data_IF_755516865352
#
_entry.id   IF_755516865352
#
_cell.length_a   1.000
_cell.length_b   1.000
_cell.length_c   1.000
_cell.angle_alpha   90.00
_cell.angle_beta   90.00
_cell.angle_gamma   90.00
#
_symmetry.space_group_name_H-M   'P 1'
#
loop_
_entity.id
_entity.type
_entity.pdbx_description
1 polymer ?
#
# COMPACT_ATOMS: atom_id res chain seq x y z
N UNK A 1 57.92 -13.17 -5.20
CA UNK A 1 57.33 -13.08 -3.73
C UNK A 1 56.89 -11.32 -4.46
N UNK A 2 55.57 -11.38 -4.71
CA UNK A 2 55.13 -9.86 -4.51
C UNK A 2 53.22 -10.21 -5.03
N UNK A 3 52.84 -9.99 -3.25
CA UNK A 3 51.61 -10.53 -3.15
C UNK A 3 50.43 -9.22 -4.39
N UNK A 4 50.01 -9.49 -5.09
CA UNK A 4 48.72 -9.22 -6.14
C UNK A 4 47.26 -9.01 -5.16
N UNK A 5 47.49 -8.32 -4.31
CA UNK A 5 45.87 -7.49 -3.89
C UNK A 5 45.13 -7.27 -5.04
N UNK A 6 44.04 -8.00 -5.29
CA UNK A 6 43.09 -7.92 -6.57
C UNK A 6 42.68 -6.72 -5.80
N UNK A 7 42.77 -5.40 -6.00
CA UNK A 7 41.54 -4.38 -5.94
C UNK A 7 40.33 -4.71 -6.36
N UNK A 8 39.37 -4.75 -5.72
CA UNK A 8 37.92 -5.45 -6.57
C UNK A 8 37.73 -3.90 -6.58
N UNK A 9 37.43 -3.07 -7.62
CA UNK A 9 36.94 -1.93 -8.16
C UNK A 9 35.13 -1.94 -7.77
N UNK A 10 35.17 -0.66 -6.76
CA UNK A 10 34.00 -0.60 -5.85
C UNK A 10 33.13 0.04 -6.64
N UNK A 11 32.55 -0.71 -8.12
CA UNK A 11 30.97 -0.05 -9.20
C UNK A 11 30.29 0.32 -8.22
N UNK A 12 30.17 1.78 -7.98
CA UNK A 12 29.32 1.95 -7.02
C UNK A 12 27.71 1.60 -6.37
N UNK A 13 27.73 0.16 -6.14
CA UNK A 13 26.44 -0.51 -5.93
C UNK A 13 25.98 0.14 -4.60
N UNK A 14 24.60 0.19 -4.05
CA UNK A 14 23.78 0.55 -2.94
C UNK A 14 24.70 -0.37 -1.85
N UNK A 15 24.63 -0.21 -0.52
CA UNK A 15 25.10 -1.07 0.30
C UNK A 15 24.21 -2.29 0.81
N UNK A 16 24.11 -3.40 0.16
CA UNK A 16 23.49 -4.70 0.79
C UNK A 16 23.29 -4.11 2.18
N UNK A 17 22.28 -3.97 3.20
CA UNK A 17 22.12 -4.03 4.02
C UNK A 17 20.67 -4.92 4.79
N UNK A 18 20.25 -4.67 3.98
CA UNK A 18 18.45 -5.69 4.63
C UNK A 18 18.68 -7.23 4.49
N UNK A 19 18.75 -7.59 5.60
CA UNK A 19 18.46 -9.13 5.96
C UNK A 19 17.07 -9.26 5.61
N UNK A 20 16.34 -10.60 6.13
CA UNK A 20 14.91 -10.71 6.12
C UNK A 20 14.31 -10.55 7.45
N UNK A 21 14.75 -9.73 7.88
CA UNK A 21 13.81 -9.40 9.12
C UNK A 21 13.98 -7.78 9.13
N UNK A 22 15.11 -7.38 8.20
CA UNK A 22 14.62 -6.35 8.16
C UNK A 22 13.48 -5.93 7.01
N UNK A 23 13.94 -6.71 6.27
CA UNK A 23 12.66 -6.12 4.63
C UNK A 23 11.42 -6.56 5.31
N UNK A 24 11.39 -7.56 5.82
CA UNK A 24 9.86 -8.21 6.29
C UNK A 24 9.20 -7.07 7.23
N UNK A 25 10.49 -6.25 8.57
CA UNK A 25 9.54 -5.14 9.04
C UNK A 25 9.49 -4.04 8.45
N UNK A 26 10.51 -3.69 7.02
CA UNK A 26 9.82 -2.89 6.54
C UNK A 26 8.63 -2.70 5.30
N UNK A 27 8.69 -4.07 5.25
CA UNK A 27 6.96 -5.01 4.34
C UNK A 27 6.04 -4.69 4.99
N UNK A 28 5.89 -4.99 6.15
CA UNK A 28 4.76 -4.97 7.37
C UNK A 28 4.82 -3.27 7.71
N UNK A 29 5.51 -2.28 7.86
CA UNK A 29 5.18 -1.09 7.90
C UNK A 29 4.55 -0.41 6.91
N UNK A 30 5.12 -0.27 5.48
CA UNK A 30 4.79 0.06 4.26
C UNK A 30 3.39 -0.45 3.85
N UNK A 31 2.88 -1.86 4.02
CA UNK A 31 1.68 -2.43 3.81
C UNK A 31 0.39 -2.53 4.93
N UNK A 32 1.09 -2.49 6.40
CA UNK A 32 0.31 -2.70 7.48
C UNK A 32 -0.07 -1.10 7.58
N UNK A 33 0.83 -0.15 7.15
CA UNK A 33 0.87 1.42 7.95
C UNK A 33 -0.67 2.22 7.93
N UNK A 34 -0.71 2.91 7.33
CA UNK A 34 -1.85 3.93 6.84
C UNK A 34 -2.93 3.26 6.38
N UNK A 35 -2.59 1.99 5.28
CA UNK A 35 -4.28 1.68 4.93
C UNK A 35 -4.77 1.31 5.48
N UNK A 36 -4.89 0.21 6.95
CA UNK A 36 -5.78 -0.51 7.68
C UNK A 36 -6.75 0.77 8.73
N UNK A 37 -6.12 1.40 8.59
CA UNK A 37 -6.12 2.69 10.21
C UNK A 37 -7.22 3.79 9.46
N UNK A 38 -7.02 3.84 7.68
CA UNK A 38 -8.06 4.91 7.05
C UNK A 38 -9.30 4.22 6.59
N UNK A 39 -8.99 3.05 5.58
CA UNK A 39 -10.07 2.29 4.98
C UNK A 39 -10.71 1.15 5.60
N UNK A 40 -10.52 1.16 6.99
CA UNK A 40 -11.16 -0.04 7.49
C UNK A 40 -12.19 0.25 7.85
N UNK A 41 -12.92 1.23 8.45
CA UNK A 41 -14.26 1.60 8.60
C UNK A 41 -15.29 1.98 7.46
N UNK A 42 -14.64 2.22 6.09
CA UNK A 42 -15.36 2.39 4.64
C UNK A 42 -15.59 0.72 4.36
N UNK A 43 -14.63 0.01 4.42
CA UNK A 43 -14.57 -1.54 3.95
C UNK A 43 -16.01 -1.91 5.45
N UNK A 44 -15.65 -1.66 6.76
CA UNK A 44 -17.16 -2.28 7.60
C UNK A 44 -18.60 -1.69 7.21
N UNK A 45 -18.37 -0.23 6.98
CA UNK A 45 -19.36 0.48 5.80
C UNK A 45 -20.01 -0.35 5.08
N UNK A 46 -19.42 -0.81 3.99
CA UNK A 46 -19.70 -1.60 2.98
C UNK A 46 -20.34 -3.05 3.06
N UNK A 47 -19.16 -3.81 3.90
CA UNK A 47 -19.44 -5.71 3.53
C UNK A 47 -20.17 -5.49 5.04
N UNK A 48 -20.28 -4.83 6.07
CA UNK A 48 -21.03 -5.14 7.27
C UNK A 48 -20.62 -6.50 7.94
N UNK A 49 -21.56 -7.22 8.30
CA UNK A 49 -20.48 -8.58 9.07
C UNK A 49 -19.85 -9.46 8.32
N UNK A 50 -19.61 -9.50 7.05
CA UNK A 50 -19.03 -9.86 5.20
C UNK A 50 -17.61 -9.18 5.47
N UNK A 51 -17.41 -8.24 6.31
CA UNK A 51 -15.90 -7.25 5.90
C UNK A 51 -14.51 -8.31 6.18
N UNK A 52 -14.70 -9.36 7.13
CA UNK A 52 -13.59 -10.28 7.69
C UNK A 52 -13.41 -11.06 6.10
N UNK A 53 -14.48 -11.60 5.50
CA UNK A 53 -14.51 -11.70 4.17
C UNK A 53 -14.38 -11.49 2.85
N UNK A 54 -15.04 -9.75 2.93
CA UNK A 54 -14.38 -9.00 1.77
C UNK A 54 -12.39 -8.93 2.01
N UNK A 55 -11.78 -8.80 3.24
CA UNK A 55 -10.50 -8.84 3.80
C UNK A 55 -9.71 -10.46 3.25
N UNK A 56 -10.39 -11.10 3.45
CA UNK A 56 -9.79 -12.37 2.52
C UNK A 56 -10.48 -12.58 1.47
N UNK A 57 -11.20 -12.28 0.31
CA UNK A 57 -10.98 -11.84 -0.97
C UNK A 57 -10.04 -11.40 -2.07
N UNK A 58 -9.71 -9.82 -1.05
CA UNK A 58 -8.92 -8.94 -1.08
C UNK A 58 -7.49 -9.51 -1.17
N UNK A 59 -7.20 -10.16 -0.08
CA UNK A 59 -6.05 -10.76 0.26
C UNK A 59 -5.51 -12.34 -1.12
N UNK A 60 -6.23 -12.39 -1.41
CA UNK A 60 -6.53 -13.63 -2.65
C UNK A 60 -5.89 -13.22 -4.10
N UNK A 61 -6.18 -11.75 -4.67
CA UNK A 61 -5.61 -11.12 -5.65
C UNK A 61 -4.73 -10.47 -4.97
N UNK A 62 -4.22 -9.85 -3.80
CA UNK A 62 -3.13 -9.39 -3.79
C UNK A 62 -2.26 -10.51 -3.66
N UNK A 63 -2.12 -11.45 -2.67
CA UNK A 63 -1.15 -13.15 -3.17
C UNK A 63 -0.80 -13.26 -4.49
N UNK A 64 -2.03 -13.48 -4.97
CA UNK A 64 -1.31 -13.80 -6.78
C UNK A 64 -0.40 -12.81 -6.84
N UNK A 65 -0.69 -11.94 -6.94
CA UNK A 65 0.18 -10.49 -8.00
C UNK A 65 1.48 -10.82 -6.81
N UNK A 66 1.48 -10.47 -5.31
CA UNK A 66 2.43 -10.64 -4.56
C UNK A 66 3.33 -11.77 -4.71
N UNK A 67 3.13 -12.73 -5.33
CA UNK A 67 3.71 -14.13 -5.60
C UNK A 67 4.51 -14.09 -7.16
N UNK A 68 3.72 -13.15 -8.12
CA UNK A 68 4.61 -12.72 -9.32
C UNK A 68 5.66 -11.89 -8.79
N UNK A 69 5.32 -10.84 -8.26
CA UNK A 69 6.51 -9.77 -7.57
C UNK A 69 7.87 -10.23 -6.90
N UNK A 70 7.53 -11.44 -6.12
CA UNK A 70 8.54 -12.19 -5.06
C UNK A 70 9.07 -12.77 -6.65
N UNK A 71 8.93 -13.68 -7.55
CA UNK A 71 9.28 -13.91 -8.65
C UNK A 71 10.17 -12.83 -9.41
N UNK A 72 9.62 -12.34 -10.27
CA UNK A 72 10.26 -10.95 -10.50
C UNK A 72 11.23 -10.20 -10.14
N UNK A 73 10.87 -10.25 -8.76
CA UNK A 73 11.75 -9.39 -8.26
C UNK A 73 13.37 -9.72 -7.76
N UNK A 74 13.22 -11.34 -7.85
CA UNK A 74 14.34 -12.67 -7.55
C UNK A 74 14.79 -12.55 -9.19
N UNK A 75 14.25 -12.48 -10.28
CA UNK A 75 14.74 -12.39 -11.67
C UNK A 75 15.50 -11.22 -11.93
N UNK A 76 14.90 -10.20 -11.72
CA UNK A 76 15.26 -8.50 -12.07
C UNK A 76 15.17 -7.71 -11.11
N UNK A 77 16.44 -8.16 -10.03
CA UNK A 77 16.66 -7.31 -8.67
C UNK A 77 16.99 -5.96 -9.11
N UNK A 78 15.90 -4.87 -9.57
CA UNK A 78 16.53 -3.64 -10.15
C UNK A 78 15.75 -2.56 -9.41
N UNK A 79 16.03 -1.28 -8.74
CA UNK A 79 14.99 -0.57 -8.16
C UNK A 79 13.92 0.31 -9.01
N UNK A 80 14.04 -0.23 -10.51
CA UNK A 80 12.81 0.03 -11.16
C UNK A 80 11.19 -0.72 -10.63
N UNK A 81 11.38 -1.92 -10.46
CA UNK A 81 10.59 -2.72 -9.95
C UNK A 81 9.36 -2.91 -11.10
N UNK A 82 8.12 -2.82 -11.00
CA UNK A 82 7.00 -3.07 -12.09
C UNK A 82 7.65 -2.16 -13.83
N UNK A 83 8.25 -1.51 -13.39
CA UNK A 83 8.66 -0.23 -14.87
C UNK A 83 9.58 -1.34 -15.29
N UNK A 84 10.85 -1.86 -14.83
CA UNK A 84 11.88 -2.49 -15.08
C UNK A 84 11.21 -3.98 -15.76
N UNK A 85 10.24 -4.60 -14.96
CA UNK A 85 9.41 -5.74 -15.30
C UNK A 85 9.15 -5.79 -16.49
N UNK A 86 8.07 -4.66 -16.94
CA UNK A 86 6.63 -4.09 -18.20
C UNK A 86 8.15 -4.33 -19.41
N UNK A 87 8.95 -3.80 -18.85
CA UNK A 87 9.81 -3.08 -19.70
C UNK A 87 10.57 -4.70 -20.71
N UNK A 88 11.28 -5.51 -19.84
CA UNK A 88 11.96 -6.24 -19.79
C UNK A 88 11.42 -7.65 -20.56
N UNK A 89 10.03 -7.73 -20.04
CA UNK A 89 8.98 -8.81 -21.27
C UNK A 89 8.52 -8.41 -22.02
N UNK A 90 8.38 -7.30 -22.48
CA UNK A 90 7.76 -6.27 -23.72
C UNK A 90 8.64 -6.11 -24.68
N UNK A 91 9.44 -5.25 -24.33
CA UNK A 91 10.47 -4.96 -24.90
C UNK A 91 10.20 -3.32 -25.33
N UNK A 92 9.04 -3.10 -25.20
CA UNK A 92 8.60 -1.50 -25.64
C UNK A 92 8.25 -0.54 -24.38
N UNK A 93 9.39 0.54 -24.36
CA UNK A 93 9.35 1.58 -23.76
C UNK A 93 8.09 2.25 -23.36
N UNK A 94 6.77 2.77 -24.04
CA UNK A 94 6.05 2.98 -23.95
C UNK A 94 4.92 2.42 -22.75
N UNK A 95 4.92 1.40 -22.74
CA UNK A 95 4.28 0.45 -21.85
C UNK A 95 5.03 0.45 -20.91
N UNK A 96 6.39 0.68 -20.56
CA UNK A 96 7.44 1.43 -19.07
C UNK A 96 6.75 2.61 -18.52
N UNK A 97 6.82 3.66 -19.67
CA UNK A 97 6.52 4.73 -19.27
C UNK A 97 5.07 4.59 -18.89
N UNK A 98 3.99 4.21 -19.17
CA UNK A 98 2.63 4.14 -18.51
C UNK A 98 3.02 3.50 -17.64
N UNK A 99 3.56 3.08 -17.15
CA UNK A 99 3.61 1.54 -15.89
C UNK A 99 4.15 2.84 -14.82
N UNK A 100 5.18 3.52 -15.18
CA UNK A 100 5.25 4.50 -14.46
C UNK A 100 4.89 5.79 -14.04
N UNK A 101 4.10 6.39 -15.38
CA UNK A 101 2.87 7.26 -14.44
C UNK A 101 1.73 6.41 -14.03
N UNK A 102 1.48 5.10 -14.19
CA UNK A 102 0.48 4.96 -13.46
C UNK A 102 0.70 4.41 -11.88
N UNK A 103 1.74 4.18 -11.30
CA UNK A 103 2.66 3.98 -10.37
C UNK A 103 2.24 5.48 -9.56
N UNK A 104 2.80 6.72 -10.64
CA UNK A 104 3.00 7.71 -9.88
C UNK A 104 1.98 8.21 -9.39
N UNK A 105 0.74 8.33 -10.10
CA UNK A 105 -1.03 8.79 -9.86
C UNK A 105 -1.45 7.96 -9.08
N UNK A 106 -1.35 6.29 -9.24
CA UNK A 106 -1.26 5.62 -7.76
C UNK A 106 -0.89 6.23 -6.44
N UNK A 107 0.30 6.29 -6.62
CA UNK A 107 1.02 7.20 -5.00
C UNK A 107 0.53 8.53 -4.45
N UNK A 108 0.33 9.17 -5.67
CA UNK A 108 -0.62 10.77 -5.63
C UNK A 108 -1.84 10.86 -4.65
N UNK A 109 -3.20 9.32 -5.50
CA UNK A 109 -4.23 9.17 -4.84
C UNK A 109 -4.16 8.53 -3.80
N UNK A 110 -3.27 7.87 -3.60
CA UNK A 110 -2.99 7.27 -1.82
C UNK A 110 -2.58 8.11 -1.21
N UNK A 111 -1.91 8.86 -1.39
CA UNK A 111 -1.34 10.44 -0.55
C UNK A 111 -2.45 10.92 0.21
N UNK A 112 -2.97 11.54 -0.91
CA UNK A 112 -4.71 12.13 -0.72
C UNK A 112 -5.18 11.44 0.23
N UNK A 113 -6.03 10.07 -0.23
CA UNK A 113 -6.33 8.80 0.47
C UNK A 113 -5.94 8.90 2.00
N UNK A 114 -4.73 8.89 2.35
CA UNK A 114 -3.73 9.14 3.44
C UNK A 114 -4.05 10.51 4.49
N UNK A 115 -3.87 11.77 3.24
CA UNK A 115 -4.45 12.72 3.88
C UNK A 115 -5.75 12.69 4.45
N UNK A 116 -7.11 12.42 3.69
CA UNK A 116 -8.34 12.52 3.91
C UNK A 116 -8.68 11.85 5.58
N UNK A 117 -7.52 10.36 5.73
CA UNK A 117 -7.95 9.30 6.46
C UNK A 117 -7.00 10.41 7.61
N UNK A 118 -5.99 10.87 7.97
CA UNK A 118 -5.89 12.11 8.74
C UNK A 118 -6.51 13.09 9.36
N UNK A 119 -7.10 13.68 8.59
CA UNK A 119 -8.37 14.74 8.98
C UNK A 119 -9.61 14.28 9.87
N UNK A 120 -10.10 12.71 9.47
CA UNK A 120 -10.96 12.11 10.12
C UNK A 120 -10.35 11.75 11.31
N UNK A 121 -9.05 11.24 11.30
CA UNK A 121 -8.62 10.73 12.84
C UNK A 121 -8.17 11.92 13.77
N UNK A 122 -7.92 13.30 13.45
CA UNK A 122 -7.70 14.61 14.23
C UNK A 122 -8.57 14.94 14.53
N UNK A 123 -10.25 15.02 13.57
CA UNK A 123 -11.69 15.87 14.15
C UNK A 123 -11.94 14.85 15.15
N UNK A 124 -12.38 13.47 15.16
CA UNK A 124 -11.92 12.94 16.54
C UNK A 124 -11.13 13.40 18.09
N UNK A 125 -10.48 14.69 17.90
CA UNK A 125 -9.88 15.27 18.98
C UNK A 125 -10.09 16.28 18.98
N UNK A 126 -9.83 17.23 18.00
CA UNK A 126 -9.48 18.55 17.52
C UNK A 126 -10.42 18.99 16.52
N UNK A 127 -11.36 20.00 16.82
CA UNK A 127 -12.05 20.67 15.82
C UNK A 127 -11.39 21.79 15.06
N UNK A 128 -10.63 21.32 14.15
CA UNK A 128 -10.28 21.92 12.92
C UNK A 128 -10.90 21.67 11.57
N UNK A 129 -11.05 23.27 10.94
CA UNK A 129 -11.67 22.87 9.52
C UNK A 129 -10.96 21.74 8.75
N UNK A 130 -11.37 20.60 8.10
CA UNK A 130 -10.47 19.75 7.15
C UNK A 130 -9.51 20.25 6.15
N UNK A 131 -10.19 21.41 5.21
CA UNK A 131 -9.22 22.02 4.97
C UNK A 131 -7.90 22.31 5.12
N UNK A 132 -7.76 22.64 6.55
CA UNK A 132 -6.89 23.46 7.40
C UNK A 132 -5.69 22.23 7.64
N UNK A 133 -6.48 21.17 8.50
CA UNK A 133 -5.88 20.17 8.92
C UNK A 133 -4.91 19.47 7.70
N UNK A 134 -5.37 19.28 6.76
CA UNK A 134 -4.99 19.18 5.17
C UNK A 134 -3.40 19.95 5.27
N UNK A 135 -3.91 20.74 4.60
CA UNK A 135 -3.08 21.95 4.18
C UNK A 135 -1.73 21.90 5.67
N UNK A 136 -2.11 21.95 6.66
CA UNK A 136 -1.17 21.78 7.51
C UNK A 136 0.02 20.60 7.76
N UNK A 137 -0.96 19.48 7.30
CA UNK A 137 0.04 18.23 7.04
C UNK A 137 0.66 18.11 6.18
N UNK A 138 -0.28 18.60 4.57
CA UNK A 138 1.02 18.67 3.27
C UNK A 138 1.76 19.35 3.33
N UNK A 139 2.32 21.02 4.15
CA UNK A 139 3.15 21.78 4.19
C UNK A 139 3.98 20.92 5.16
N UNK A 140 3.84 20.14 5.70
CA UNK A 140 4.65 19.01 7.03
C UNK A 140 5.92 18.34 6.34
N UNK A 141 4.46 17.70 5.81
CA UNK A 141 5.22 16.62 4.80
C UNK A 141 6.56 17.02 3.63
N UNK A 142 5.42 18.04 2.96
CA UNK A 142 6.28 18.69 2.01
C UNK A 142 8.07 19.25 2.43
N UNK A 143 7.91 20.03 3.74
CA UNK A 143 8.92 20.79 4.16
C UNK A 143 9.76 19.58 4.53
N UNK A 144 9.69 18.40 5.07
CA UNK A 144 10.34 16.96 5.57
C UNK A 144 10.99 16.63 4.20
N UNK A 145 9.95 16.09 3.16
CA UNK A 145 10.45 15.84 1.66
C UNK A 145 11.28 16.37 1.06
N UNK A 146 11.28 17.95 1.07
CA UNK A 146 11.84 19.03 0.30
C UNK A 146 13.20 19.04 1.28
N UNK A 147 13.13 19.01 1.97
CA UNK A 147 14.23 19.27 3.19
C UNK A 147 15.58 17.87 3.12
N UNK A 148 14.94 16.93 2.09
CA UNK A 148 15.60 15.66 2.11
C UNK A 148 16.12 14.83 3.39
N UNK A 149 14.89 15.22 4.60
CA UNK A 149 15.10 14.00 5.45
C UNK A 149 15.07 12.99 4.98
N UNK A 150 15.61 11.93 5.51
CA UNK A 150 15.79 10.78 4.59
C UNK A 150 15.19 9.98 6.11
N UNK A 151 14.29 9.07 6.14
CA UNK A 151 13.28 8.31 6.91
C UNK A 151 14.19 7.12 7.00
N UNK A 152 14.27 7.92 8.65
CA UNK A 152 15.92 6.34 9.17
C UNK A 152 15.31 5.17 9.22
N UNK A 153 15.57 3.89 8.92
CA UNK A 153 15.40 2.73 9.45
C UNK A 153 14.85 2.71 10.73
N UNK A 154 15.20 3.06 11.62
CA UNK A 154 15.02 3.30 12.94
C UNK A 154 13.64 3.74 13.26
N UNK A 155 13.11 5.00 12.68
CA UNK A 155 11.71 5.49 12.48
C UNK A 155 10.40 4.96 11.73
N UNK A 156 11.27 4.25 10.82
CA UNK A 156 10.47 3.34 10.17
C UNK A 156 9.98 2.12 10.88
N UNK A 157 11.27 1.41 11.63
CA UNK A 157 10.92 0.00 12.29
C UNK A 157 10.02 0.68 13.73
N UNK A 158 10.02 1.89 14.01
CA UNK A 158 9.55 2.15 15.70
C UNK A 158 7.70 2.33 15.62
N UNK A 159 7.89 3.55 14.04
CA UNK A 159 6.22 3.55 13.71
C UNK A 159 5.49 2.08 13.50
N UNK A 160 5.91 1.37 13.00
CA UNK A 160 5.77 -0.16 12.58
C UNK A 160 5.68 -0.64 13.69
N UNK A 161 6.56 -1.18 14.60
CA UNK A 161 5.65 -1.54 15.97
C UNK A 161 5.02 -0.77 16.87
N UNK A 162 4.72 0.59 16.81
CA UNK A 162 3.76 1.43 17.13
C UNK A 162 2.06 0.93 16.46
N UNK A 163 2.03 0.88 15.51
CA UNK A 163 1.27 0.46 14.82
C UNK A 163 0.70 -1.06 14.67
N UNK A 164 1.39 -1.58 15.27
CA UNK A 164 1.26 -2.87 15.32
C UNK A 164 0.71 -3.24 16.77
N UNK A 165 1.15 -2.46 17.62
CA UNK A 165 0.99 -2.56 18.90
C UNK A 165 -0.34 -1.81 19.39
N UNK A 166 -0.61 -0.82 18.40
CA UNK A 166 -2.07 -0.50 18.61
C UNK A 166 -3.30 -1.20 18.08
N UNK A 167 -2.93 -2.11 16.88
CA UNK A 167 -3.86 -3.16 16.52
C UNK A 167 -4.00 -4.21 17.66
N UNK A 168 -3.11 -4.98 18.48
CA UNK A 168 -2.97 -5.60 19.24
C UNK A 168 -3.62 -5.37 20.44
N UNK A 169 -3.27 -3.79 20.54
CA UNK A 169 -4.43 -3.47 21.49
C UNK A 169 -5.97 -3.42 21.44
N UNK A 170 -6.45 -3.07 20.42
CA UNK A 170 -7.64 -3.17 19.59
C UNK A 170 -8.14 -4.61 19.59
N UNK A 171 -7.46 -5.67 19.26
CA UNK A 171 -8.10 -6.88 18.90
C UNK A 171 -8.14 -7.77 20.15
N UNK A 172 -7.01 -6.69 21.41
CA UNK A 172 -7.59 -7.32 22.95
C UNK A 172 -8.54 -6.61 23.17
N UNK A 173 -8.95 -5.23 23.02
CA UNK A 173 -9.84 -5.04 23.49
C UNK A 173 -11.25 -5.27 23.13
N UNK A 174 -11.52 -5.69 21.91
CA UNK A 174 -12.40 -5.92 21.57
C UNK A 174 -12.38 -7.53 21.16
N UNK A 175 -12.18 -8.24 21.87
CA UNK A 175 -11.66 -9.82 22.13
C UNK A 175 -13.46 -10.52 21.88
N UNK A 176 -13.91 -9.92 22.73
CA UNK A 176 -15.40 -10.65 22.28
C UNK A 176 -16.12 -10.51 21.18
N UNK A 177 -15.48 -9.66 20.83
CA UNK A 177 -16.48 -8.87 19.24
C UNK A 177 -15.69 -9.71 18.27
N UNK A 178 -14.35 -10.22 18.34
CA UNK A 178 -13.87 -10.99 17.63
C UNK A 178 -13.78 -12.46 17.37
N UNK A 179 -14.45 -12.50 18.11
CA UNK A 179 -14.92 -14.29 19.01
C UNK A 179 -16.36 -14.63 18.68
N UNK A 180 -17.18 -13.56 18.35
CA UNK A 180 -18.63 -13.54 18.22
C UNK A 180 -18.69 -13.19 16.76
N UNK A 181 -17.96 -12.24 15.86
CA UNK A 181 -17.77 -12.72 14.50
C UNK A 181 -18.51 -13.46 13.29
N UNK A 182 -17.48 -14.53 13.77
CA UNK A 182 -17.77 -15.95 12.98
C UNK A 182 -19.26 -16.02 12.71
N UNK A 183 -19.74 -16.16 13.98
CA UNK A 183 -21.35 -16.42 14.19
C UNK A 183 -21.99 -15.23 12.95
N UNK A 184 -22.49 -14.07 13.54
CA UNK A 184 -22.44 -12.65 13.09
C UNK A 184 -22.62 -13.13 10.92
N UNK A 185 -20.83 -13.30 10.66
CA UNK A 185 -20.53 -13.43 9.32
C UNK A 185 -21.71 -15.36 9.02
N UNK A 186 -21.65 -16.03 9.45
CA UNK A 186 -22.45 -17.39 9.04
C UNK A 186 -24.22 -16.69 8.78
N UNK A 187 -24.48 -15.83 9.81
CA UNK A 187 -25.98 -15.78 9.93
C UNK A 187 -26.18 -14.61 8.36
N UNK A 188 -24.93 -13.76 8.38
CA UNK A 188 -25.09 -12.82 6.71
C UNK A 188 -25.14 -13.03 5.89
N UNK A 189 -24.15 -14.74 5.50
CA UNK A 189 -23.92 -16.01 4.91
C UNK A 189 -25.67 -16.72 4.46
N UNK A 190 -26.11 -16.67 5.60
CA UNK A 190 -27.20 -17.85 5.40
C UNK A 190 -28.35 -16.52 4.82
N UNK A 191 -28.29 -15.33 4.62
CA UNK A 191 -29.22 -14.44 4.58
C UNK A 191 -28.61 -13.61 3.37
N UNK A 192 -27.92 -14.25 2.44
CA UNK A 192 -27.15 -13.65 0.84
C UNK A 192 -28.42 -12.63 0.07
N UNK A 193 -28.37 -11.64 -0.39
CA UNK A 193 -29.25 -10.99 -1.09
C UNK A 193 -28.09 -10.61 -2.10
N UNK A 194 -28.76 -9.92 -2.84
CA UNK A 194 -28.07 -9.02 -4.09
C UNK A 194 -27.26 -7.62 -3.22
N UNK A 195 -27.91 -7.37 -2.56
CA UNK A 195 -27.10 -5.68 -1.75
C UNK A 195 -26.49 -6.20 -1.21
N UNK A 196 -26.02 -7.46 -0.18
CA UNK A 196 -25.73 -8.29 0.45
C UNK A 196 -24.21 -8.71 -0.52
N UNK A 197 -24.51 -9.06 -1.60
CA UNK A 197 -23.64 -9.35 -2.63
C UNK A 197 -22.56 -8.23 -3.07
N UNK A 198 -23.40 -7.19 -3.18
CA UNK A 198 -22.88 -5.99 -4.26
C UNK A 198 -21.53 -5.36 -2.87
N UNK A 199 -22.36 -5.57 -1.40
CA UNK A 199 -21.46 -5.13 -0.18
C UNK A 199 -20.43 -5.29 -0.16
N UNK A 200 -20.74 -6.87 -0.53
CA UNK A 200 -19.37 -7.66 0.41
C UNK A 200 -18.15 -7.55 -1.69
N UNK A 201 -18.28 -7.22 -2.41
CA UNK A 201 -18.03 -6.77 -3.60
C UNK A 201 -17.17 -5.39 -3.55
N UNK A 202 -17.95 -4.38 -2.96
CA UNK A 202 -17.07 -3.32 -3.25
C UNK A 202 -16.54 -2.84 -1.26
N UNK A 203 -16.76 -3.94 -0.60
CA UNK A 203 -15.94 -3.75 0.69
C UNK A 203 -14.46 -4.45 0.15
N UNK A 204 -14.74 -5.78 -0.40
CA UNK A 204 -13.23 -6.13 -1.28
C UNK A 204 -12.46 -5.26 -2.13
N UNK A 205 -13.24 -4.78 -2.83
CA UNK A 205 -12.43 -4.18 -3.36
C UNK A 205 -12.15 -2.83 -2.77
N UNK A 206 -12.32 -2.18 -1.83
CA UNK A 206 -12.13 -1.29 -0.98
C UNK A 206 -10.98 -1.43 -0.39
N UNK A 207 -11.17 -3.02 0.34
CA UNK A 207 -9.87 -3.72 1.16
C UNK A 207 -8.51 -3.62 0.81
N UNK A 208 -8.57 -3.78 -0.66
CA UNK A 208 -7.55 -4.25 -1.59
C UNK A 208 -6.64 -3.27 -1.24
N UNK A 209 -7.23 -1.58 -1.13
CA UNK A 209 -6.53 -0.75 -0.92
C UNK A 209 -5.19 -0.85 0.38
N UNK A 210 -5.68 -1.64 1.99
CA UNK A 210 -5.14 -1.69 2.48
C UNK A 210 -3.81 -2.96 2.00
N UNK A 211 -3.70 -3.56 1.52
CA UNK A 211 -2.42 -4.95 0.84
C UNK A 211 -1.94 -3.95 -0.15
N UNK A 212 -2.14 -2.58 -0.70
CA UNK A 212 -1.01 -2.35 -1.52
C UNK A 212 0.01 -1.30 -0.40
N UNK A 213 1.75 -1.35 -1.12
CA UNK A 213 2.43 -1.05 -0.23
C UNK A 213 3.51 -2.44 -0.61
N UNK A 214 3.45 -3.39 -0.94
CA UNK A 214 4.49 -5.03 -0.92
C UNK A 214 4.96 -5.02 -2.33
N UNK A 215 4.53 -3.71 -3.14
CA UNK A 215 5.16 -3.65 -4.20
C UNK A 215 6.46 -2.92 -4.47
N UNK A 216 6.54 -1.98 -2.90
CA UNK A 216 7.74 -1.03 -2.64
C UNK A 216 8.76 -1.95 -2.45
N UNK A 217 8.57 -3.64 -1.50
CA UNK A 217 9.70 -3.96 -1.48
C UNK A 217 10.76 -4.16 -2.10
N UNK A 218 10.01 -4.28 -3.15
CA UNK A 218 10.96 -4.49 -4.78
C UNK A 218 11.94 -3.64 -5.09
N UNK A 219 11.50 -2.63 -4.95
CA UNK A 219 12.28 -0.96 -5.01
C UNK A 219 13.72 -1.40 -4.30
N UNK A 220 13.46 -1.84 -2.83
CA UNK A 220 14.79 -2.37 -2.22
C UNK A 220 15.97 -3.79 -2.44
N UNK A 221 15.67 -4.44 -3.54
CA UNK A 221 16.07 -5.65 -4.16
C UNK A 221 17.47 -5.03 -4.07
N UNK A 222 18.00 -4.49 -4.40
CA UNK A 222 19.19 -3.54 -4.45
C UNK A 222 20.18 -4.06 -3.21
N UNK A 223 19.49 -3.59 -2.18
CA UNK A 223 19.83 -3.30 -0.91
C UNK A 223 19.60 -4.18 -0.04
N UNK A 224 18.64 -5.19 -0.68
CA UNK A 224 18.50 -7.03 -0.09
C UNK A 224 19.49 -8.04 0.07
N UNK A 225 20.44 -8.29 0.94
CA UNK A 225 20.99 -9.55 0.80
C UNK A 225 20.66 -11.13 0.17
N UNK A 226 21.25 -11.36 -0.26
CA UNK A 226 20.48 -12.86 -0.84
C UNK A 226 19.32 -12.67 -1.46
N UNK A 227 19.36 -11.70 -2.52
CA UNK A 227 17.93 -11.17 -2.62
C UNK A 227 16.73 -12.06 -3.48
N UNK A 228 17.71 -13.00 -4.16
CA UNK A 228 16.89 -14.38 -4.82
C UNK A 228 15.90 -15.06 -3.72
N UNK A 229 16.63 -14.90 -2.77
CA UNK A 229 16.21 -16.00 -1.20
C UNK A 229 15.20 -15.68 -0.06
N UNK A 230 15.77 -13.95 0.00
CA UNK A 230 15.37 -13.48 1.10
C UNK A 230 13.73 -12.38 0.77
N UNK A 231 13.90 -11.80 -0.31
CA UNK A 231 12.96 -10.56 -0.92
C UNK A 231 11.46 -11.69 -1.16
N UNK A 232 11.52 -12.99 -1.86
CA UNK A 232 10.24 -14.14 -1.99
C UNK A 232 9.87 -13.89 -0.60
N UNK A 233 10.32 -14.29 0.30
CA UNK A 233 9.86 -14.84 1.44
C UNK A 233 9.37 -13.85 2.46
N UNK A 234 10.43 -12.37 2.62
CA UNK A 234 10.07 -11.19 2.98
C UNK A 234 8.64 -11.20 2.69
N UNK A 235 8.32 -10.87 1.34
CA UNK A 235 6.88 -10.81 0.72
C UNK A 235 5.74 -11.75 1.30
N UNK A 236 5.99 -12.97 1.21
CA UNK A 236 4.78 -13.89 1.56
C UNK A 236 4.78 -13.22 3.74
N UNK A 237 5.67 -13.67 4.20
CA UNK A 237 5.72 -13.22 5.33
C UNK A 237 5.01 -12.54 6.00
N UNK A 238 5.39 -10.79 5.11
CA UNK A 238 4.71 -9.81 5.01
C UNK A 238 2.91 -9.74 4.81
N UNK A 239 2.86 -10.65 3.90
CA UNK A 239 1.21 -10.67 3.50
C UNK A 239 0.48 -11.49 4.24
N UNK A 240 1.03 -12.69 4.77
CA UNK A 240 0.52 -13.37 5.65
C UNK A 240 0.62 -12.53 7.16
N UNK A 241 1.65 -12.00 7.77
CA UNK A 241 1.28 -10.87 8.94
C UNK A 241 0.41 -10.45 8.93
N UNK A 242 -0.01 -9.52 7.94
CA UNK A 242 -1.00 -7.99 7.36
C UNK A 242 -2.46 -8.81 7.21
N UNK A 243 -2.35 -9.80 6.83
CA UNK A 243 -3.63 -10.48 6.38
C UNK A 243 -4.55 -10.67 7.72
N UNK A 244 -3.81 -11.99 8.45
CA UNK A 244 -4.09 -12.08 9.85
C UNK A 244 -4.35 -10.45 10.80
N UNK A 245 -3.61 -9.67 10.64
CA UNK A 245 -4.21 -8.08 11.38
C UNK A 245 -5.10 -7.70 11.07
N UNK A 246 -5.55 -8.12 9.86
CA UNK A 246 -6.46 -7.39 9.03
C UNK A 246 -7.95 -7.95 9.32
N UNK A 247 -8.04 -9.31 8.96
CA UNK A 247 -9.18 -10.28 9.63
C UNK A 247 -9.18 -9.97 10.98
N UNK A 248 -8.53 -10.03 11.50
CA UNK A 248 -8.90 -10.29 13.21
C UNK A 248 -9.48 -8.63 13.66
N UNK A 249 -8.98 -7.38 13.09
CA UNK A 249 -9.30 -6.12 13.17
C UNK A 249 -11.01 -5.83 12.49
N UNK A 250 -10.69 -5.91 11.35
CA UNK A 250 -12.22 -6.43 10.70
C UNK A 250 -13.27 -6.88 11.60
N UNK A 251 -13.18 -8.37 11.91
CA UNK A 251 -13.67 -9.03 13.01
C UNK A 251 -14.39 -8.10 14.11
N UNK A 252 -12.75 -7.36 14.97
CA UNK A 252 -13.30 -6.90 15.99
C UNK A 252 -14.18 -5.78 15.67
N UNK A 253 -14.38 -4.88 14.82
CA UNK A 253 -15.19 -3.84 14.14
C UNK A 253 -16.55 -4.21 14.27
N UNK A 254 -16.93 -5.47 13.42
CA UNK A 254 -18.15 -6.21 12.87
C UNK A 254 -18.68 -6.79 13.97
N UNK A 255 -18.18 -7.50 14.95
CA UNK A 255 -18.19 -8.65 16.25
C UNK A 255 -19.23 -7.61 17.08
N UNK A 256 -20.06 -8.22 17.79
CA UNK A 256 -20.78 -7.67 19.21
C UNK A 256 -22.14 -6.69 18.68
N UNK A 257 -22.53 -5.66 19.36
CA UNK A 257 -23.35 -4.35 19.18
C UNK A 257 -23.01 -4.19 18.24
N UNK A 258 -24.34 -3.62 16.99
CA UNK A 258 -24.38 -2.88 15.68
C UNK A 258 -23.33 -1.48 15.93
N UNK A 259 -22.64 -1.03 15.27
CA UNK A 259 -22.02 0.20 15.43
C UNK A 259 -22.39 1.03 14.17
N UNK A 260 -22.70 2.15 13.78
CA UNK A 260 -22.76 2.60 12.56
C UNK A 260 -21.13 3.38 12.42
N UNK A 261 -20.49 2.81 11.36
CA UNK A 261 -19.69 2.93 11.11
C UNK A 261 -19.36 3.72 9.85
N UNK A 262 -20.29 4.77 8.97
CA UNK A 262 -20.52 5.24 7.84
C UNK A 262 -19.93 6.86 8.34
N UNK A 263 -20.45 6.62 9.88
CA UNK A 263 -19.60 8.07 10.09
C UNK A 263 -18.97 8.26 11.63
N UNK A 264 -18.01 7.01 11.68
CA UNK A 264 -17.20 6.95 12.59
C UNK A 264 -15.47 7.84 12.15
N UNK A 265 -15.41 8.99 13.00
CA UNK A 265 -14.00 9.32 12.81
C UNK A 265 -13.05 8.15 13.46
N UNK A 266 -11.76 8.53 13.01
CA UNK A 266 -10.76 7.06 13.39
C UNK A 266 -11.77 5.53 14.00
N UNK A 267 -12.25 5.30 13.14
CA UNK A 267 -13.09 3.61 13.26
C UNK A 267 -11.98 2.85 14.44
N UNK A 268 -10.58 3.10 14.55
CA UNK A 268 -9.88 1.65 15.16
C UNK A 268 -9.91 2.29 16.16
N UNK A 269 -9.47 3.49 16.78
CA UNK A 269 -10.15 4.68 18.18
C UNK A 269 -11.19 4.77 18.72
N UNK A 270 -12.26 4.54 17.86
CA UNK A 270 -13.57 4.24 18.39
C UNK A 270 -14.01 2.57 18.61
N UNK A 271 -13.35 1.89 18.13
CA UNK A 271 -13.68 0.42 18.98
C UNK A 271 -12.75 0.15 20.04
N UNK A 272 -11.90 0.64 20.69
CA UNK A 272 -10.81 0.57 21.01
C UNK A 272 -12.00 1.57 22.34
N UNK A 273 -12.41 2.42 22.21
CA UNK A 273 -13.57 3.38 23.51
C UNK A 273 -14.34 2.42 24.19
N UNK A 274 -14.96 2.23 22.67
CA UNK A 274 -16.40 1.52 23.43
C UNK A 274 -16.11 0.67 24.13
N UNK A 275 -15.10 -0.22 24.47
CA UNK A 275 -14.72 -1.27 25.80
C UNK A 275 -13.91 0.20 26.63
N UNK A 276 -14.04 1.30 27.03
CA UNK A 276 -13.19 2.01 27.85
C UNK A 276 -11.71 1.96 27.73
N UNK A 277 -11.30 1.69 27.17
CA UNK A 277 -10.01 1.93 26.56
C UNK A 277 -9.65 3.85 26.29
N UNK A 278 -8.04 4.30 26.66
CA UNK A 278 -8.11 5.71 26.26
C UNK A 278 -7.88 5.82 24.94
N UNK A 279 -9.13 6.67 24.45
CA UNK A 279 -8.73 7.03 22.75
C UNK A 279 -7.89 7.74 22.53
N UNK A 280 -6.94 8.65 23.42
CA UNK A 280 -5.81 9.51 23.40
C UNK A 280 -4.68 8.85 22.54
N UNK A 281 -4.14 8.06 23.56
CA UNK A 281 -2.86 7.38 22.90
C UNK A 281 -3.30 6.81 22.08
N UNK A 282 -4.09 6.00 21.59
CA UNK A 282 -4.46 5.13 20.31
C UNK A 282 -4.63 5.79 19.57
N UNK A 283 -5.22 6.88 19.50
CA UNK A 283 -5.24 7.98 18.33
C UNK A 283 -4.24 8.47 18.12
N UNK A 284 -3.12 9.20 18.95
CA UNK A 284 -2.03 10.09 18.73
C UNK A 284 -0.97 8.74 17.80
N UNK A 285 -1.10 7.18 18.39
CA UNK A 285 -0.09 6.44 17.99
C UNK A 285 -0.96 6.17 16.60
N UNK A 286 -2.15 5.79 16.11
CA UNK A 286 -3.03 5.98 14.81
C UNK A 286 -2.66 7.10 13.68
N UNK A 287 -2.23 8.32 14.37
CA UNK A 287 -1.81 9.35 13.90
C UNK A 287 0.03 9.00 13.46
N UNK A 288 0.65 9.10 14.18
CA UNK A 288 1.78 9.15 14.00
C UNK A 288 2.04 7.90 12.47
N UNK A 289 1.42 6.65 13.05
CA UNK A 289 1.05 5.47 11.51
C UNK A 289 0.71 6.27 9.91
N UNK A 290 0.05 6.92 10.58
CA UNK A 290 -1.02 7.45 9.18
C UNK A 290 0.46 8.83 8.58
N UNK A 291 0.68 9.74 8.93
CA UNK A 291 1.19 10.53 8.89
C UNK A 291 2.89 10.05 8.08
N UNK A 292 3.28 8.79 8.91
CA UNK A 292 4.80 8.01 8.31
C UNK A 292 4.06 7.37 6.88
N UNK A 293 2.88 6.65 6.64
CA UNK A 293 2.32 6.52 5.16
C UNK A 293 1.91 7.39 4.15
N UNK A 294 1.50 8.82 4.68
CA UNK A 294 1.17 9.88 3.87
C UNK A 294 2.68 10.25 3.33
N UNK A 295 3.69 10.66 4.18
CA UNK A 295 5.35 10.86 3.73
C UNK A 295 6.12 9.82 2.45
N UNK A 296 5.53 8.67 2.70
CA UNK A 296 6.52 7.59 2.22
C UNK A 296 5.56 7.47 0.73
N UNK A 297 4.19 7.90 0.86
CA UNK A 297 3.23 8.49 -0.66
C UNK A 297 4.08 9.39 -1.27
N UNK A 298 4.21 10.66 -0.97
CA UNK A 298 4.11 11.83 -1.39
C UNK A 298 6.37 11.60 -2.00
N UNK A 299 7.08 11.05 -0.93
CA UNK A 299 7.83 11.27 -1.61
C UNK A 299 8.29 10.12 -2.63
N UNK A 300 7.65 8.72 -2.63
CA UNK A 300 7.71 7.90 -3.59
C UNK A 300 7.35 8.65 -5.06
N UNK A 301 6.10 9.05 -5.00
CA UNK A 301 5.38 9.89 -6.16
C UNK A 301 6.43 11.15 -6.63
N UNK A 302 6.63 11.56 -5.36
CA UNK A 302 7.73 12.86 -5.94
C UNK A 302 9.20 12.29 -7.03
N UNK A 303 9.67 10.83 -6.65
CA UNK A 303 10.95 10.06 -7.10
C UNK A 303 10.21 9.44 -8.40
N UNK A 304 9.16 9.13 -8.53
CA UNK A 304 8.59 8.38 -9.63
C UNK A 304 8.40 9.38 -10.88
N UNK A 305 7.81 10.79 -10.28
CA UNK A 305 8.10 11.85 -11.68
C UNK A 305 9.06 12.48 -12.20
N UNK A 306 9.96 12.21 -10.85
CA UNK A 306 11.15 13.03 -11.38
C UNK A 306 12.02 12.29 -12.05
N UNK A 307 12.21 10.81 -12.05
CA UNK A 307 12.85 9.29 -12.94
C UNK A 307 11.86 9.81 -14.44
N UNK A 308 10.87 9.82 -14.71
CA UNK A 308 9.93 10.37 -15.53
C UNK A 308 10.59 11.22 -16.42
N UNK A 309 10.87 12.36 -15.88
CA UNK A 309 11.35 13.66 -16.17
C UNK A 309 12.79 13.64 -16.07
N UNK A 310 13.56 13.10 -15.49
CA UNK A 310 15.12 12.91 -15.80
C UNK A 310 15.58 12.02 -17.29
N UNK A 311 14.85 10.80 -17.21
CA UNK A 311 15.51 9.95 -18.40
C UNK A 311 14.21 10.22 -19.68
N UNK A 312 13.76 11.16 -19.63
CA UNK A 312 12.83 11.68 -20.93
C UNK A 312 11.63 11.08 -21.22
N UNK A 313 11.22 9.64 -20.57
CA UNK A 313 10.00 8.89 -20.31
C UNK A 313 8.75 9.69 -20.33
N UNK A 314 8.50 10.83 -21.28
CA UNK A 314 7.25 11.28 -21.40
C UNK A 314 7.02 12.21 -19.95
N UNK A 315 7.66 12.77 -19.35
CA UNK A 315 7.16 14.13 -18.40
C UNK A 315 8.37 15.40 -18.61
N UNK A 316 7.83 15.98 -18.44
CA UNK A 316 8.76 17.45 -18.62
C UNK A 316 9.74 17.57 -17.51
N UNK A 317 10.92 17.83 -18.93
CA UNK A 317 12.42 17.63 -18.27
C UNK A 317 12.26 18.64 -16.90
N UNK A 318 11.49 19.45 -16.49
CA UNK A 318 11.93 20.38 -15.51
C UNK A 318 11.43 19.59 -14.10
N UNK A 319 10.51 18.57 -14.22
CA UNK A 319 10.16 17.37 -13.18
C UNK A 319 11.76 16.73 -13.08
N UNK A 320 12.77 16.46 -13.92
CA UNK A 320 13.91 15.42 -13.91
C UNK A 320 14.93 16.79 -12.99
N UNK A 321 15.13 17.89 -12.43
CA UNK A 321 15.52 18.67 -11.82
C UNK A 321 15.51 18.68 -10.20
N UNK A 322 16.83 18.62 -9.68
CA UNK A 322 17.24 18.75 -8.81
C UNK A 322 17.75 20.16 -7.91
N UNK A 323 17.01 20.36 -6.73
CA UNK A 323 17.38 21.71 -6.08
C UNK A 323 18.70 20.99 -5.60
N UNK A 324 19.45 22.70 -6.15
CA UNK A 324 21.28 22.51 -5.47
C UNK A 324 21.11 22.26 -4.25
N UNK A 325 20.38 23.13 -3.57
CA UNK A 325 20.93 22.85 -2.04
C UNK A 325 20.42 21.74 -1.22
N UNK A 326 18.83 21.20 -1.24
CA UNK A 326 18.75 20.08 -0.77
C UNK A 326 18.97 18.69 -1.24
N UNK A 327 19.48 18.48 -2.54
CA UNK A 327 19.29 17.79 -3.78
C UNK A 327 18.32 16.91 -3.67
N UNK A 328 17.10 17.15 -3.51
CA UNK A 328 16.08 16.77 -3.58
C UNK A 328 15.03 17.33 -4.71
N UNK A 329 14.00 16.55 -5.32
CA UNK A 329 13.36 16.70 -6.85
C UNK A 329 12.05 17.58 -6.29
N UNK A 330 12.90 18.89 -5.35
CA UNK A 330 11.73 19.81 -4.93
C UNK A 330 10.30 20.25 -5.71
N UNK A 331 10.11 20.30 -7.49
CA UNK A 331 9.43 20.97 -8.14
C UNK A 331 8.67 19.53 -7.88
N UNK A 332 9.34 18.54 -8.59
CA UNK A 332 8.10 17.34 -8.41
C UNK A 332 7.29 16.66 -7.01
N UNK A 333 8.57 17.31 -5.63
CA UNK A 333 7.15 17.43 -4.64
C UNK A 333 6.21 18.38 -4.54
N UNK A 334 6.48 19.76 -4.99
CA UNK A 334 5.34 20.72 -4.98
C UNK A 334 4.28 20.16 -5.60
N UNK A 335 4.70 19.98 -6.89
CA UNK A 335 3.32 19.68 -7.95
C UNK A 335 2.08 18.32 -7.42
N UNK A 336 3.52 17.28 -6.94
CA UNK A 336 2.39 16.37 -5.74
C UNK A 336 2.12 16.91 -4.95
N UNK A 337 1.95 17.23 -3.69
CA UNK A 337 1.99 18.03 -3.11
C UNK A 337 0.13 18.59 -3.66
N UNK A 338 0.26 19.70 -4.17
CA UNK A 338 -0.70 20.27 -5.02
C UNK A 338 -2.19 19.47 -5.63
N UNK A 339 -1.65 18.37 -6.08
CA UNK A 339 -2.65 17.55 -6.55
C UNK A 339 -3.20 16.55 -5.25
N UNK A 340 -2.25 16.07 -4.73
CA UNK A 340 -2.84 15.54 -3.49
C UNK A 340 -3.82 16.65 -2.52
N UNK A 341 -3.44 17.76 -2.49
CA UNK A 341 -4.28 19.10 -1.97
C UNK A 341 -5.97 18.84 -2.82
N UNK A 342 -5.71 18.93 -3.37
CA UNK A 342 -6.78 19.65 -4.63
C UNK A 342 -7.95 18.14 -4.69
N UNK A 343 -7.14 16.80 -4.35
CA UNK A 343 -7.97 15.85 -4.63
C UNK A 343 -8.52 15.14 -3.45
N UNK A 344 -7.92 15.61 -1.76
CA UNK A 344 -8.12 15.55 -0.68
C UNK A 344 -9.74 16.34 -0.14
N UNK A 345 -9.91 17.64 -1.20
CA UNK A 345 -10.66 18.45 -0.85
C UNK A 345 -11.66 18.01 -1.88
N UNK A 346 -11.38 17.99 -2.83
CA UNK A 346 -12.69 17.10 -3.84
C UNK A 346 -13.09 16.04 -3.85
N UNK A 347 -12.62 14.92 -3.58
CA UNK A 347 -13.17 13.58 -3.49
C UNK A 347 -12.96 13.04 -2.06
N UNK A 348 -14.03 12.27 -2.05
CA UNK A 348 -14.57 11.82 -0.70
C UNK A 348 -13.42 10.04 -0.59
N UNK A 349 -13.47 9.88 0.67
CA UNK A 349 -12.30 9.09 1.48
C UNK A 349 -12.38 7.91 0.43
N UNK A 350 -13.21 7.15 0.47
CA UNK A 350 -14.29 5.96 -0.37
C UNK A 350 -13.98 6.01 -1.79
N UNK A 351 -14.31 7.33 -2.25
CA UNK A 351 -13.38 7.70 -3.64
C UNK A 351 -12.04 7.39 -4.41
N UNK A 352 -11.01 7.98 -3.29
CA UNK A 352 -9.80 7.87 -3.24
C UNK A 352 -9.39 6.61 -3.39
N UNK A 353 -9.93 5.79 -2.15
CA UNK A 353 -9.49 4.84 -2.10
C UNK A 353 -9.75 3.67 -3.57
N UNK A 354 -10.74 3.76 -3.67
CA UNK A 354 -10.96 2.88 -5.07
C UNK A 354 -10.59 3.27 -6.25
N UNK A 355 -10.30 4.80 -6.36
CA UNK A 355 -9.62 4.81 -7.15
C UNK A 355 -7.90 4.65 -7.93
N UNK A 356 -7.26 4.19 -6.33
CA UNK A 356 -5.67 3.95 -5.81
C UNK A 356 -5.87 2.62 -6.25
N UNK A 357 -7.37 1.56 -5.84
CA UNK A 357 -7.16 0.25 -6.05
C UNK A 357 -7.04 -0.06 -7.20
N UNK A 358 -8.26 0.70 -8.30
CA UNK A 358 -8.43 0.69 -9.82
C UNK A 358 -7.02 0.66 -10.78
N UNK A 359 -6.10 2.20 -10.53
CA UNK A 359 -4.74 2.62 -10.84
C UNK A 359 -4.02 0.92 -10.79
N UNK A 360 -3.42 0.75 -9.29
CA UNK A 360 -2.57 -0.35 -8.97
C UNK A 360 -3.34 -1.96 -9.28
N UNK A 361 -3.97 -2.01 -9.30
CA UNK A 361 -5.01 -3.23 -9.89
C UNK A 361 -4.94 -3.40 -11.47
N UNK A 362 -4.39 -2.37 -12.19
CA UNK A 362 -4.20 -2.23 -13.73
C UNK A 362 -2.82 -2.24 -13.81
N UNK A 363 -1.82 -1.81 -13.02
CA UNK A 363 -0.13 -2.33 -12.99
C UNK A 363 -0.09 -3.57 -12.70
N UNK A 364 -0.65 -4.17 -11.69
CA UNK A 364 -0.30 -5.51 -11.25
C UNK A 364 -1.01 -6.72 -12.35
N UNK A 365 -2.31 -6.23 -13.36
CA UNK A 365 -2.44 -6.73 -14.67
C UNK A 365 -1.01 -7.05 -15.62
N UNK A 366 -0.08 -5.77 -15.56
CA UNK A 366 1.06 -5.72 -16.75
C UNK A 366 2.39 -5.95 -15.86
N UNK A 367 2.49 -6.35 -14.12
CA UNK A 367 3.13 -7.17 -13.40
C UNK A 367 2.70 -8.82 -13.68
N UNK A 368 1.66 -9.25 -13.45
CA UNK A 368 1.29 -10.16 -13.73
C UNK A 368 1.65 -10.85 -15.39
N UNK A 369 1.24 -10.50 -16.40
CA UNK A 369 1.26 -10.31 -17.74
C UNK A 369 2.82 -10.33 -18.04
N UNK A 370 3.66 -9.58 -17.23
CA UNK A 370 5.15 -9.47 -17.28
C UNK A 370 5.86 -10.68 -17.08
N UNK A 371 5.10 -11.84 -15.88
CA UNK A 371 6.22 -12.76 -15.45
C UNK A 371 5.56 -13.72 -16.44
N UNK A 372 4.13 -13.77 -16.31
CA UNK A 372 3.76 -15.40 -17.57
C UNK A 372 4.55 -15.07 -18.51
N UNK A 373 5.19 -14.06 -19.14
CA UNK A 373 5.33 -13.82 -20.79
C UNK A 373 6.96 -14.08 -20.66
N UNK A 374 7.63 -14.02 -19.46
CA UNK A 374 8.96 -14.16 -19.15
C UNK A 374 9.44 -15.78 -18.37
N UNK A 375 8.12 -17.02 -18.00
CA UNK A 375 7.93 -18.03 -17.90
C UNK A 375 8.67 -18.69 -19.31
N UNK A 376 8.46 -18.32 -20.06
CA UNK A 376 9.01 -18.81 -21.34
C UNK A 376 11.03 -18.63 -21.77
N UNK A 377 11.34 -18.05 -21.27
CA UNK A 377 12.69 -17.74 -21.08
C UNK A 377 13.56 -18.62 -20.12
N UNK A 378 14.94 -18.66 -20.33
CA UNK A 378 15.39 -19.16 -19.20
C UNK A 378 15.62 -18.52 -17.76
N UNK A 379 14.98 -19.50 -16.91
CA UNK A 379 15.51 -19.58 -15.94
C UNK A 379 16.33 -18.77 -14.96
N UNK A 380 17.27 -18.07 -14.21
CA UNK A 380 18.14 -17.74 -13.41
C UNK A 380 18.34 -18.94 -12.16
N UNK A 381 19.84 -19.36 -11.41
CA UNK A 381 19.34 -20.21 -10.76
C UNK A 381 19.51 -19.42 -9.77
N UNK A 382 18.99 -20.20 -8.81
CA UNK A 382 18.74 -19.96 -7.36
C UNK A 382 16.93 -19.25 -7.07
N UNK A 383 16.55 -18.49 -8.58
CA UNK A 383 14.94 -18.10 -8.38
C UNK A 383 14.09 -19.24 -8.11
N UNK A 384 12.66 -18.56 -7.28
CA UNK A 384 11.72 -19.06 -7.35
C UNK A 384 10.95 -19.48 -9.14
N UNK A 385 10.72 -20.82 -8.56
CA UNK A 385 9.94 -21.13 -10.33
C UNK A 385 8.44 -21.19 -9.87
N UNK A 386 7.71 -20.43 -9.75
CA UNK A 386 5.77 -20.77 -9.01
C UNK A 386 5.39 -20.74 -10.56
N UNK A 387 4.52 -22.00 -10.55
CA UNK A 387 3.89 -22.55 -11.61
C UNK A 387 3.02 -21.20 -12.49
N UNK A 388 2.98 -21.43 -13.82
CA UNK A 388 2.28 -20.50 -14.64
C UNK A 388 0.54 -20.28 -14.37
N UNK A 389 0.31 -21.53 -14.06
CA UNK A 389 -0.70 -20.79 -13.25
C UNK A 389 -1.15 -19.62 -12.34
N UNK A 390 -0.66 -19.28 -11.50
CA UNK A 390 -0.15 -18.30 -10.53
C UNK A 390 -0.33 -16.74 -11.55
N UNK A 391 1.03 -16.65 -12.42
CA UNK A 391 0.70 -14.85 -13.08
C UNK A 391 -0.98 -14.76 -14.16
N UNK A 392 -1.23 -16.03 -14.34
CA UNK A 392 -2.21 -16.20 -15.17
C UNK A 392 -4.15 -16.08 -13.95
N UNK A 393 -3.93 -16.53 -13.35
CA UNK A 393 -5.27 -16.52 -12.08
C UNK A 393 -4.50 -14.54 -11.52
N UNK A 394 -3.39 -14.34 -11.13
CA UNK A 394 -3.14 -12.95 -10.85
C UNK A 394 -3.73 -11.82 -12.22
N UNK A 395 -3.27 -12.41 -13.33
CA UNK A 395 -4.38 -10.91 -14.68
C UNK A 395 -5.83 -11.38 -14.30
N UNK A 396 -6.02 -12.62 -14.35
CA UNK A 396 -7.41 -12.96 -14.64
C UNK A 396 -8.33 -11.89 -13.17
N UNK A 397 -7.61 -12.15 -11.94
CA UNK A 397 -8.39 -11.82 -10.92
C UNK A 397 -8.41 -10.17 -11.23
N UNK A 398 -7.25 -9.83 -10.70
CA UNK A 398 -7.11 -8.32 -10.87
C UNK A 398 -7.95 -7.27 -12.05
N UNK A 399 -7.93 -8.35 -13.40
CA UNK A 399 -8.52 -7.82 -14.51
C UNK A 399 -10.55 -7.83 -13.98
N UNK A 400 -11.56 -8.94 -13.46
CA UNK A 400 -12.23 -9.50 -12.64
C UNK A 400 -12.51 -8.12 -11.66
N UNK A 401 -11.64 -7.53 -10.93
CA UNK A 401 -11.61 -6.72 -9.84
C UNK A 401 -12.10 -5.39 -10.61
N UNK A 402 -10.82 -5.38 -11.56
CA UNK A 402 -11.53 -3.64 -12.37
C UNK A 402 -12.68 -3.52 -12.97
N UNK A 403 -13.01 -4.44 -14.07
CA UNK A 403 -13.98 -4.68 -14.28
C UNK A 403 -15.00 -4.82 -13.90
N UNK A 404 -15.75 -5.63 -12.57
CA UNK A 404 -16.70 -5.22 -11.99
C UNK A 404 -17.06 -3.96 -10.77
N UNK A 405 -15.95 -3.68 -10.59
CA UNK A 405 -15.60 -1.74 -10.41
C UNK A 405 -16.84 -0.91 -11.23
N UNK A 406 -15.81 -1.19 -12.28
CA UNK A 406 -16.34 -0.12 -13.33
C UNK A 406 -18.03 -0.38 -14.01
N UNK A 407 -18.61 -1.78 -13.73
CA UNK A 407 -19.77 -2.37 -13.65
C UNK A 407 -21.09 -1.40 -12.64
N UNK A 408 -20.21 -1.61 -11.10
CA UNK A 408 -20.65 -0.86 -10.41
C UNK A 408 -20.94 0.53 -10.50
N UNK A 409 -20.20 1.07 -11.13
CA UNK A 409 -20.01 2.63 -11.19
C UNK A 409 -20.88 3.15 -12.59
N UNK A 410 -21.20 2.21 -13.72
CA UNK A 410 -21.89 2.56 -14.41
C UNK A 410 -23.53 1.92 -14.18
N UNK A 411 -23.48 1.12 -12.82
CA UNK A 411 -24.92 0.38 -12.60
C UNK A 411 -25.13 1.89 -11.69
N UNK A 412 -24.28 2.46 -10.89
CA UNK A 412 -25.20 3.25 -9.72
C UNK A 412 -25.44 5.28 -10.48
N UNK A 413 -24.79 5.17 -11.68
CA UNK A 413 -25.39 6.57 -12.18
C UNK A 413 -26.47 6.42 -12.99
#
# INVERSE_FOLDING_TARGET
>A
MAEGESRVRNTGGLARTLDLSGLTFYGVGTVLGAGIFVVVGEVVAEAGPLSPLAYLLAAVVALTTALSFAELGARIPTAGGPIDYVEKAFGRPWLANMTGWALAAANIVSGATITTGFVSYLGGFVDVPGWAASTGLLVLLGAISIAGIKQSAWFMTVTTLVGLVTLLVVIWARREAVLDAPAQMAEALGGLDAAALSGLYAGAFLAFYSFIGFGDMVQTAEETRQVQKTLPRAIIITLVTVFVFYILISAALVGGEPVDWNRADAPVVKAAALEGYPALPIGIASLLVIVNGGLTQIVTAARLLFDLGRDERGAPRWLGKVEPRTRTPALATLLVLGVVLTLTLLVPLKGLANLTSLVVLIVFIGVNASLWRLKGREQPDGVPNLPVVMPITGVILSAAAVIGQLVLWIGSS
#
